data_IF_915098195648
#
_entry.id   IF_915098195648
#
_cell.length_a   1.000
_cell.length_b   1.000
_cell.length_c   1.000
_cell.angle_alpha   90.00
_cell.angle_beta   90.00
_cell.angle_gamma   90.00
#
_symmetry.space_group_name_H-M   'P 1'
#
loop_
_entity.id
_entity.type
_entity.pdbx_description
1 polymer ?
#
# COMPACT_ATOMS: atom_id res chain seq x y z
N UNK A 1 -1.76 17.40 3.80
CA UNK A 1 -1.62 15.58 3.30
C UNK A 1 -1.82 15.22 1.79
N UNK A 2 -1.14 15.38 1.02
CA UNK A 2 -1.33 14.93 -0.49
C UNK A 2 -1.08 13.42 -0.91
N UNK A 3 -2.07 12.93 -2.03
CA UNK A 3 -2.02 11.72 -2.03
C UNK A 3 -2.29 11.29 -3.45
N UNK A 4 -0.66 10.83 -4.11
CA UNK A 4 -0.77 10.47 -5.51
C UNK A 4 -0.19 9.82 -5.77
N UNK A 5 -0.33 8.95 -7.10
CA UNK A 5 0.20 7.98 -8.47
C UNK A 5 2.10 8.46 -7.88
N UNK A 6 2.50 7.17 -7.60
CA UNK A 6 4.13 7.13 -7.93
C UNK A 6 4.19 7.74 -9.05
N UNK A 7 5.32 7.87 -8.78
CA UNK A 7 6.40 8.37 -10.26
C UNK A 7 8.12 7.81 -10.21
N UNK A 8 8.83 7.88 -11.02
CA UNK A 8 9.69 6.47 -11.05
C UNK A 8 10.98 7.50 -10.39
N UNK A 9 10.75 9.27 -10.04
CA UNK A 9 11.68 9.97 -9.19
C UNK A 9 11.32 9.50 -7.40
N UNK A 10 10.44 9.08 -7.00
CA UNK A 10 9.97 8.46 -5.80
C UNK A 10 10.19 7.38 -5.76
N UNK A 11 11.30 6.59 -6.41
CA UNK A 11 11.95 5.05 -6.86
C UNK A 11 12.64 4.99 -4.97
N UNK A 12 13.69 6.07 -5.21
CA UNK A 12 14.67 5.83 -3.52
C UNK A 12 13.69 6.50 -2.40
N UNK A 13 13.19 7.29 -2.07
CA UNK A 13 12.18 8.13 -1.15
C UNK A 13 11.26 6.76 -0.57
N UNK A 14 10.50 5.88 -1.58
CA UNK A 14 10.12 5.10 -1.40
C UNK A 14 10.74 4.06 -0.36
N UNK A 15 12.01 3.42 -1.06
CA UNK A 15 12.60 2.23 -0.79
C UNK A 15 13.12 2.50 0.60
N UNK A 16 13.36 3.62 1.07
CA UNK A 16 13.43 3.96 1.79
C UNK A 16 13.00 4.31 3.13
N UNK A 17 11.64 4.69 2.75
CA UNK A 17 10.94 4.60 3.87
C UNK A 17 10.20 3.23 4.11
N UNK A 18 10.22 2.12 3.42
CA UNK A 18 9.92 0.87 3.07
C UNK A 18 10.25 0.13 4.51
N UNK A 19 11.92 0.38 4.18
CA UNK A 19 13.08 0.25 5.03
C UNK A 19 12.64 0.54 6.39
N UNK A 20 12.39 2.24 6.50
CA UNK A 20 11.96 2.35 8.11
C UNK A 20 10.95 2.20 8.69
N UNK A 21 9.90 1.73 7.82
CA UNK A 21 8.50 0.99 8.06
C UNK A 21 8.29 -0.23 8.45
N UNK A 22 9.33 -1.14 7.72
CA UNK A 22 8.93 -2.55 8.01
C UNK A 22 9.86 -3.20 8.69
N UNK A 23 9.48 -4.58 9.22
CA UNK A 23 11.00 -5.47 9.44
C UNK A 23 11.66 -5.86 8.18
N UNK A 24 13.00 -6.24 8.04
CA UNK A 24 13.72 -6.50 7.35
C UNK A 24 13.56 -8.01 6.17
N UNK A 25 12.47 -8.61 6.85
CA UNK A 25 12.12 -9.92 5.96
C UNK A 25 10.90 -8.87 5.62
N UNK A 26 9.95 -8.48 5.49
CA UNK A 26 9.14 -7.56 4.78
C UNK A 26 9.07 -7.05 3.92
N UNK A 27 10.19 -6.21 4.56
CA UNK A 27 10.74 -4.79 3.18
C UNK A 27 11.66 -5.33 1.94
N UNK A 28 11.72 -6.50 2.29
CA UNK A 28 12.83 -7.86 0.96
C UNK A 28 11.38 -7.89 0.20
N UNK A 29 10.60 -8.77 0.72
CA UNK A 29 9.13 -9.47 -0.03
C UNK A 29 8.41 -8.35 -0.50
N UNK A 30 8.29 -7.08 -0.11
CA UNK A 30 7.77 -6.01 -0.31
C UNK A 30 8.58 -5.20 -1.82
N UNK A 31 9.75 -5.50 -1.53
CA UNK A 31 10.27 -4.89 -2.69
C UNK A 31 10.39 -5.40 -4.00
N UNK A 32 10.53 -6.72 -3.97
CA UNK A 32 10.10 -7.37 -4.74
C UNK A 32 8.30 -7.37 -5.38
N UNK A 33 7.57 -7.28 -4.65
CA UNK A 33 6.37 -7.20 -5.20
C UNK A 33 5.78 -6.01 -5.78
N UNK A 34 6.77 -4.77 -5.12
CA UNK A 34 6.75 -3.46 -5.37
C UNK A 34 7.16 -3.17 -7.08
N UNK A 35 8.53 -3.85 -7.16
CA UNK A 35 8.79 -3.84 -8.47
C UNK A 35 8.12 -4.62 -9.53
N UNK A 36 7.88 -5.58 -9.48
CA UNK A 36 6.62 -6.28 -10.16
C UNK A 36 5.14 -5.03 -10.14
N UNK A 37 4.62 -4.54 -9.55
CA UNK A 37 3.99 -3.35 -9.59
C UNK A 37 4.17 -2.59 -10.23
N UNK A 38 4.98 -2.02 -10.22
CA UNK A 38 5.37 -0.85 -11.49
C UNK A 38 5.39 -1.44 -12.86
N UNK A 39 5.53 -2.78 -12.71
CA UNK A 39 5.95 -3.30 -14.39
C UNK A 39 4.42 -3.72 -15.00
N UNK A 40 3.59 -3.99 -13.85
CA UNK A 40 1.71 -4.58 -13.85
C UNK A 40 0.93 -3.12 -14.05
N UNK A 41 0.37 -1.96 -12.88
CA UNK A 41 0.18 -0.85 -13.17
C UNK A 41 0.93 0.35 -11.79
N UNK A 42 1.73 1.08 -12.19
CA UNK A 42 2.14 1.78 -11.05
C UNK A 42 1.10 2.44 -10.87
N UNK A 43 -0.22 2.73 -11.49
CA UNK A 43 -0.81 3.74 -10.82
C UNK A 43 -1.58 3.31 -9.63
N UNK A 44 -1.28 1.99 -9.50
CA UNK A 44 -1.57 1.08 -7.55
C UNK A 44 -0.46 1.11 -7.12
N UNK A 45 0.41 2.15 -7.39
CA UNK A 45 1.42 2.61 -5.73
C UNK A 45 0.84 4.11 -6.10
N UNK A 46 0.43 4.05 -4.56
CA UNK A 46 0.47 5.27 -4.23
C UNK A 46 1.20 5.84 -3.04
N UNK A 47 1.27 7.05 -3.19
CA UNK A 47 2.43 7.64 -1.64
C UNK A 47 1.26 8.88 -0.96
N UNK A 48 1.68 8.89 0.15
CA UNK A 48 1.11 10.19 0.72
C UNK A 48 2.95 11.06 1.35
N UNK A 49 2.15 12.24 0.77
CA UNK A 49 3.28 13.53 0.94
C UNK A 49 2.60 14.49 2.09
N UNK A 50 3.74 15.04 2.75
CA UNK A 50 3.47 16.40 3.66
C UNK A 50 4.31 16.93 3.62
N UNK A 51 4.29 18.31 3.77
CA UNK A 51 5.30 19.33 3.53
C UNK A 51 6.07 19.79 5.69
N UNK A 52 7.05 19.30 5.75
CA UNK A 52 8.02 19.22 7.06
C UNK A 52 7.78 20.84 7.40
N UNK A 53 8.23 21.34 8.68
CA UNK A 53 8.37 22.36 9.15
C UNK A 53 9.05 23.26 8.61
N UNK A 54 10.46 22.86 7.72
CA UNK A 54 11.52 23.37 6.77
C UNK A 54 10.52 23.46 5.45
N UNK A 55 9.72 23.18 5.08
CA UNK A 55 9.12 23.64 4.14
C UNK A 55 9.28 22.59 2.72
N UNK A 56 9.95 21.62 3.22
CA UNK A 56 10.40 20.47 2.45
C UNK A 56 8.93 19.50 2.42
N UNK A 57 8.39 19.03 1.15
CA UNK A 57 8.08 17.71 1.01
C UNK A 57 8.54 16.50 1.10
N UNK A 58 7.80 15.92 1.84
CA UNK A 58 8.52 14.39 2.32
C UNK A 58 7.71 13.69 1.96
N UNK A 59 8.15 12.09 1.99
CA UNK A 59 7.32 11.11 1.61
C UNK A 59 6.82 10.68 3.21
N UNK A 60 5.47 10.22 3.29
CA UNK A 60 5.31 10.01 4.99
C UNK A 60 4.64 8.29 4.56
N UNK A 61 3.82 8.09 4.01
CA UNK A 61 3.71 6.75 3.27
C UNK A 61 3.27 6.41 2.19
N UNK A 62 3.36 4.84 2.03
CA UNK A 62 3.13 4.55 0.32
C UNK A 62 2.27 3.28 0.94
N UNK A 63 1.15 2.96 -0.17
CA UNK A 63 0.32 1.92 -0.76
C UNK A 63 0.49 1.29 -2.09
N UNK A 64 0.77 0.13 -1.98
CA UNK A 64 0.92 -0.95 -3.05
C UNK A 64 -0.35 -1.72 -3.01
N UNK A 65 -1.53 -1.66 -3.82
CA UNK A 65 -2.45 -1.78 -4.60
C UNK A 65 -2.25 -2.93 -5.94
N UNK A 66 -3.10 -3.87 -6.11
CA UNK A 66 -2.76 -5.25 -7.40
C UNK A 66 -4.21 -4.91 -7.70
N UNK A 67 -4.04 -6.30 -8.88
CA UNK A 67 -6.08 -6.33 -9.64
C UNK A 67 -5.74 -7.50 -9.97
N UNK A 68 -6.36 -8.16 -9.50
CA UNK A 68 -6.49 -9.89 -10.00
C UNK A 68 -7.44 -10.81 -9.96
N UNK A 69 -8.05 -11.15 -10.84
CA UNK A 69 -9.32 -11.57 -11.18
C UNK A 69 -10.18 -10.98 -11.12
N UNK A 70 -10.30 -9.25 -11.28
CA UNK A 70 -10.88 -8.32 -11.41
C UNK A 70 -11.66 -8.07 -9.81
N UNK A 71 -10.38 -8.76 -9.08
CA UNK A 71 -10.51 -7.57 -7.55
C UNK A 71 -9.55 -6.91 -7.83
N UNK A 72 -9.47 -5.92 -6.25
CA UNK A 72 -8.42 -4.88 -6.06
C UNK A 72 -7.97 -5.33 -4.31
N UNK A 73 -6.88 -5.49 -4.42
CA UNK A 73 -5.83 -6.16 -3.26
C UNK A 73 -4.96 -4.86 -2.90
N UNK A 74 -5.24 -4.36 -1.41
CA UNK A 74 -4.27 -3.70 -0.87
C UNK A 74 -2.75 -4.81 -0.09
N UNK A 75 -2.17 -4.70 -0.76
CA UNK A 75 -0.75 -5.48 -0.87
C UNK A 75 -0.10 -5.18 0.06
N UNK A 76 0.32 -4.04 0.60
CA UNK A 76 1.17 -3.72 1.86
C UNK A 76 0.77 -2.05 1.76
N UNK A 77 0.70 -1.56 2.87
CA UNK A 77 0.54 -0.55 3.56
C UNK A 77 1.54 -0.20 4.41
N UNK A 78 1.98 0.99 4.34
CA UNK A 78 3.55 1.55 5.12
C UNK A 78 3.80 2.94 5.19
N UNK A 79 3.35 3.25 6.45
CA UNK A 79 3.73 4.76 7.25
C UNK A 79 4.72 4.77 7.85
N UNK A 80 5.19 5.68 7.29
CA UNK A 80 6.66 6.80 8.81
C UNK A 80 6.20 6.74 10.16
N UNK A 81 7.17 5.71 10.80
CA UNK A 81 6.50 5.79 12.14
C UNK A 81 6.18 7.11 12.96
N UNK A 82 7.13 8.13 12.46
CA UNK A 82 7.03 9.56 13.19
C UNK A 82 5.47 10.13 12.64
N UNK A 83 4.96 9.14 11.52
CA UNK A 83 3.56 10.09 10.93
C UNK A 83 2.50 8.77 11.29
N UNK A 84 2.58 8.39 12.55
CA UNK A 84 1.22 6.87 12.78
C UNK A 84 0.43 7.77 13.23
N UNK A 85 -0.92 7.64 13.33
CA UNK A 85 -1.78 8.16 13.88
C UNK A 85 -2.26 9.58 13.43
N UNK A 86 -1.56 10.09 12.14
CA UNK A 86 -2.02 11.32 11.55
C UNK A 86 -2.38 11.17 10.25
N UNK A 87 -3.58 9.95 10.64
CA UNK A 87 -4.87 9.97 9.17
C UNK A 87 -3.47 9.98 7.70
N UNK A 88 -2.36 9.56 7.69
CA UNK A 88 -2.00 9.26 6.43
C UNK A 88 -2.27 7.78 5.78
N UNK A 89 -2.19 6.72 6.84
CA UNK A 89 -3.62 5.25 6.04
C UNK A 89 -4.50 5.09 5.91
N UNK A 90 -5.50 6.29 6.21
CA UNK A 90 -6.65 6.36 6.06
C UNK A 90 -6.72 6.99 4.22
N UNK A 91 -5.67 8.12 4.53
CA UNK A 91 -5.62 8.65 3.23
C UNK A 91 -4.98 7.73 1.74
N UNK A 92 -4.07 7.08 2.32
CA UNK A 92 -3.92 6.43 1.06
C UNK A 92 -5.11 5.26 1.07
N UNK A 93 -5.67 4.30 2.02
CA UNK A 93 -7.09 4.24 1.68
C UNK A 93 -7.80 4.55 0.66
N UNK A 94 -8.40 5.62 0.98
CA UNK A 94 -9.28 6.63 -0.17
C UNK A 94 -8.91 6.50 -1.31
N UNK A 95 -7.45 7.31 -1.55
CA UNK A 95 -6.64 7.09 -2.52
C UNK A 95 -6.49 5.87 -3.48
N UNK A 96 -6.72 4.98 -3.03
CA UNK A 96 -6.26 3.60 -3.38
C UNK A 96 -7.91 2.95 -3.87
N UNK A 97 -9.16 3.33 -3.15
CA UNK A 97 -10.69 2.80 -3.61
C UNK A 97 -11.01 3.53 -4.56
N UNK A 98 -10.51 5.10 -4.87
CA UNK A 98 -10.85 5.74 -6.08
C UNK A 98 -10.17 5.15 -7.35
N UNK A 99 -8.71 4.62 -7.22
CA UNK A 99 -8.18 3.84 -8.04
C UNK A 99 -9.23 2.47 -8.65
N UNK A 100 -9.27 1.65 -7.75
CA UNK A 100 -10.29 0.45 -7.89
C UNK A 100 -11.60 0.60 -8.07
N UNK A 101 -12.17 1.86 -7.65
CA UNK A 101 -13.74 2.46 -8.65
C UNK A 101 -13.18 2.74 -9.88
N UNK A 102 -12.43 3.57 -10.41
CA UNK A 102 -11.99 3.87 -11.86
C UNK A 102 -11.57 2.54 -12.53
N UNK A 103 -11.22 1.43 -12.35
CA UNK A 103 -10.84 0.03 -12.49
C UNK A 103 -12.02 -0.49 -12.53
N UNK A 104 -13.41 -0.62 -11.74
CA UNK A 104 -14.69 -1.32 -11.64
C UNK A 104 -14.35 -2.18 -11.19
N UNK A 105 -13.51 -2.44 -10.27
CA UNK A 105 -12.79 -3.99 -9.42
C UNK A 105 -14.31 -4.72 -9.13
N UNK A 106 -14.59 -5.75 -8.66
CA UNK A 106 -15.43 -6.46 -8.02
C UNK A 106 -15.67 -6.62 -6.84
N UNK A 107 -14.53 -6.82 -5.96
CA UNK A 107 -14.11 -6.05 -4.81
C UNK A 107 -12.95 -5.89 -4.28
N UNK A 108 -12.76 -4.95 -3.55
CA UNK A 108 -11.78 -4.72 -2.68
C UNK A 108 -11.66 -5.76 -1.38
N UNK A 109 -10.13 -6.35 -1.18
CA UNK A 109 -9.97 -7.51 -0.66
C UNK A 109 -8.42 -6.91 0.25
N UNK A 110 -8.02 -7.30 1.23
CA UNK A 110 -6.96 -7.09 2.40
C UNK A 110 -5.86 -8.42 1.80
N UNK A 111 -4.74 -7.99 1.40
CA UNK A 111 -3.95 -9.53 1.73
C UNK A 111 -3.09 -9.52 2.46
N UNK A 112 -3.58 -10.43 3.42
CA UNK A 112 -2.98 -10.54 4.49
C UNK A 112 -1.93 -11.90 4.91
N UNK A 113 -0.73 -11.55 5.34
CA UNK A 113 0.31 -12.42 6.15
C UNK A 113 0.19 -12.41 7.54
N UNK A 114 1.85 -13.20 7.53
CA UNK A 114 2.19 -13.11 8.76
C UNK A 114 2.64 -11.54 9.58
N UNK A 115 3.42 -10.84 8.27
CA UNK A 115 3.42 -9.43 8.66
C UNK A 115 2.42 -8.43 8.54
N UNK A 116 1.08 -8.73 8.06
CA UNK A 116 -0.04 -7.67 8.17
C UNK A 116 -1.16 -8.18 8.68
N UNK A 117 -1.18 -9.24 9.04
CA UNK A 117 -2.66 -9.61 10.21
C UNK A 117 -2.45 -8.83 11.53
N UNK A 118 -1.43 -8.13 11.69
CA UNK A 118 -1.60 -7.26 12.94
C UNK A 118 -2.51 -6.02 12.49
N UNK A 119 -2.54 -5.48 11.13
CA UNK A 119 -3.16 -4.58 10.69
C UNK A 119 -4.89 -4.63 10.38
N UNK A 120 -5.45 -5.79 10.67
CA UNK A 120 -6.73 -6.43 10.30
C UNK A 120 -7.54 -5.40 11.40
N UNK A 121 -7.36 -5.39 12.57
CA UNK A 121 -8.71 -4.89 13.83
C UNK A 121 -8.78 -2.98 12.92
N UNK A 122 -7.43 -2.56 12.15
CA UNK A 122 -7.73 -1.42 11.73
C UNK A 122 -8.41 -1.63 10.77
N UNK A 123 -7.96 -2.27 9.51
CA UNK A 123 -9.04 -2.71 8.46
C UNK A 123 -10.84 -2.43 8.64
N UNK A 124 -10.77 -3.52 9.61
CA UNK A 124 -12.37 -3.76 9.98
C UNK A 124 -12.81 -2.55 10.57
N UNK A 125 -12.15 -1.11 11.27
CA UNK A 125 -12.75 -0.39 12.25
C UNK A 125 -13.00 0.59 10.54
N UNK A 126 -12.43 0.41 9.12
CA UNK A 126 -12.62 0.98 7.84
C UNK A 126 -13.73 0.42 7.06
N UNK A 127 -14.40 -1.17 7.34
CA UNK A 127 -15.70 -1.81 7.08
C UNK A 127 -15.02 -2.97 6.20
N UNK A 128 -13.68 -3.03 6.27
CA UNK A 128 -13.30 -4.51 5.49
C UNK A 128 -12.92 -5.57 6.86
N UNK A 129 -14.65 -6.09 7.08
CA UNK A 129 -14.55 -7.63 7.83
C UNK A 129 -13.65 -8.36 7.47
N UNK A 130 -13.79 -9.54 8.38
CA UNK A 130 -13.10 -10.98 7.57
C UNK A 130 -13.02 -11.75 6.22
N UNK A 131 -14.43 -11.27 6.15
CA UNK A 131 -14.97 -11.82 4.49
C UNK A 131 -14.02 -10.89 3.22
N UNK A 132 -13.43 -9.94 3.77
CA UNK A 132 -12.26 -8.84 2.78
C UNK A 132 -10.99 -9.35 2.80
N UNK A 133 -10.44 -10.54 3.59
CA UNK A 133 -9.41 -10.78 3.88
C UNK A 133 -9.04 -12.27 2.75
N UNK A 134 -7.97 -11.83 2.31
CA UNK A 134 -7.06 -13.05 1.20
C UNK A 134 -5.74 -13.55 2.13
N UNK A 135 -5.18 -14.62 2.45
CA UNK A 135 -4.65 -15.21 2.74
C UNK A 135 -3.32 -16.07 2.30
N UNK A 136 -3.92 -16.25 1.50
CA UNK A 136 -2.98 -17.30 0.12
C UNK A 136 -2.97 -16.42 -0.87
N UNK A 137 -1.42 -15.80 -1.05
CA UNK A 137 -1.52 -14.41 -1.59
C UNK A 137 -0.43 -15.55 -2.77
N UNK A 138 -0.02 -16.30 -2.41
CA UNK A 138 0.54 -17.04 -3.88
C UNK A 138 -0.39 -17.51 -4.73
N UNK A 139 -1.37 -16.74 -5.11
CA UNK A 139 -2.58 -16.60 -5.95
C UNK A 139 -2.30 -15.27 -6.75
N UNK A 140 -1.66 -14.54 -6.33
CA UNK A 140 -1.98 -13.13 -6.31
C UNK A 140 -0.25 -12.71 -8.13
N UNK A 141 -0.76 -12.13 -8.97
CA UNK A 141 0.66 -12.01 -9.53
C UNK A 141 1.65 -10.77 -9.08
N UNK A 142 1.29 -10.15 -8.36
CA UNK A 142 2.19 -9.20 -7.91
C UNK A 142 3.07 -10.05 -6.76
N UNK A 143 2.93 -11.76 -6.51
CA UNK A 143 3.44 -12.10 -6.00
C UNK A 143 4.08 -13.67 -6.43
N UNK A 144 3.93 -14.12 -7.64
CA UNK A 144 4.45 -14.90 -8.63
C UNK A 144 4.97 -14.37 -9.75
N UNK A 145 6.07 -15.36 -10.13
CA UNK A 145 6.80 -14.96 -11.19
C UNK A 145 6.12 -15.33 -12.51
#
# INVERSE_FOLDING_TARGET
MNVRSFRLADYLPATQLLKESLSEECCEKTLDAFARQLSLDGELVLIAEQENPDGETIMVGLAIGTIDRNNGYYYRLAVHPDFRNQGVGKSLVAGMEQKFQQRKVRNIMIAADEHTEFVLPWFEALGYGAQHVLRSLKQLRIVTD
#
